data_IF_805651756047
#
_entry.id   IF_805651756047
#
_cell.length_a   1.000
_cell.length_b   1.000
_cell.length_c   1.000
_cell.angle_alpha   90.00
_cell.angle_beta   90.00
_cell.angle_gamma   90.00
#
_symmetry.space_group_name_H-M   'P 1'
#
loop_
_entity.id
_entity.type
_entity.pdbx_description
1 polymer ?
#
# COMPACT_ATOMS: atom_id res chain seq x y z
N UNK A 1 49.09 -17.82 55.40
CA UNK A 1 48.66 -17.08 54.22
C UNK A 1 47.83 -18.39 53.35
N UNK A 2 46.45 -17.86 53.36
CA UNK A 2 45.28 -18.46 53.08
C UNK A 2 44.93 -17.93 51.63
N UNK A 3 45.01 -18.73 50.36
CA UNK A 3 44.46 -17.65 49.19
C UNK A 3 43.35 -18.41 48.85
N UNK A 4 42.50 -16.97 48.72
CA UNK A 4 40.96 -17.21 48.37
C UNK A 4 40.91 -17.06 46.85
N UNK A 5 40.53 -17.90 46.25
CA UNK A 5 40.26 -17.65 44.75
C UNK A 5 39.08 -17.80 44.70
N UNK A 6 38.78 -16.83 44.12
CA UNK A 6 37.37 -15.91 43.66
C UNK A 6 36.60 -16.76 42.44
N UNK A 7 35.91 -17.69 42.33
CA UNK A 7 35.33 -18.44 41.25
C UNK A 7 33.96 -17.07 40.77
N UNK A 8 34.25 -16.88 39.64
CA UNK A 8 33.11 -15.91 38.79
C UNK A 8 32.34 -16.96 38.25
N UNK A 9 31.07 -16.99 38.45
CA UNK A 9 30.28 -18.07 38.15
C UNK A 9 29.29 -17.16 37.10
N UNK A 10 29.77 -17.54 36.08
CA UNK A 10 28.74 -16.98 34.63
C UNK A 10 27.60 -17.69 34.84
N UNK A 11 26.32 -16.92 35.07
CA UNK A 11 25.25 -17.41 34.52
C UNK A 11 24.43 -16.70 33.07
N UNK A 12 24.68 -18.33 33.05
CA UNK A 12 24.12 -18.32 31.26
C UNK A 12 22.24 -18.15 31.10
N UNK A 13 22.06 -16.77 30.65
CA UNK A 13 20.63 -16.57 30.67
C UNK A 13 20.18 -17.32 29.44
N UNK A 14 19.74 -18.85 29.30
CA UNK A 14 19.17 -19.36 28.36
C UNK A 14 17.83 -19.11 28.40
N UNK A 15 17.32 -18.30 27.50
CA UNK A 15 16.27 -17.70 26.47
C UNK A 15 15.67 -19.05 25.76
N UNK A 16 14.86 -19.48 26.79
CA UNK A 16 13.72 -20.66 25.97
C UNK A 16 13.13 -19.93 25.57
N UNK A 17 13.79 -20.03 24.14
CA UNK A 17 12.49 -19.40 23.03
C UNK A 17 11.38 -20.94 22.75
N UNK A 18 10.31 -20.85 23.41
CA UNK A 18 9.17 -21.76 23.03
C UNK A 18 8.47 -22.42 21.31
N UNK A 19 9.33 -23.06 20.68
CA UNK A 19 9.15 -22.66 18.85
C UNK A 19 8.10 -24.07 19.55
N UNK A 20 6.48 -22.74 19.01
CA UNK A 20 5.25 -23.59 18.65
C UNK A 20 5.64 -24.30 17.14
N UNK A 21 5.11 -25.77 17.15
CA UNK A 21 5.31 -26.48 16.07
C UNK A 21 4.27 -25.92 15.30
N UNK A 22 4.76 -25.02 13.97
CA UNK A 22 3.79 -24.38 12.61
C UNK A 22 5.05 -25.08 11.97
N UNK A 23 5.11 -25.93 11.42
CA UNK A 23 5.43 -26.32 10.10
C UNK A 23 5.35 -25.66 9.01
N UNK A 24 6.34 -25.64 7.89
CA UNK A 24 6.62 -24.62 6.99
C UNK A 24 5.12 -24.30 6.37
N UNK A 25 4.71 -22.88 6.90
CA UNK A 25 3.08 -22.54 6.21
C UNK A 25 3.23 -22.64 4.75
N UNK A 26 1.74 -22.53 3.92
CA UNK A 26 1.38 -22.54 2.81
C UNK A 26 2.48 -20.79 2.09
N UNK A 27 2.88 -19.77 3.29
CA UNK A 27 2.95 -18.56 3.46
C UNK A 27 3.98 -17.95 2.81
N UNK A 28 5.21 -18.71 2.55
CA UNK A 28 6.43 -18.49 2.88
C UNK A 28 7.19 -18.36 4.31
N UNK A 29 8.56 -17.36 4.06
CA UNK A 29 9.05 -16.96 5.14
C UNK A 29 8.24 -15.77 5.79
N UNK A 30 7.93 -15.50 7.26
CA UNK A 30 7.42 -14.71 8.24
C UNK A 30 8.04 -13.00 7.79
N UNK A 31 7.45 -12.15 7.22
CA UNK A 31 7.95 -11.42 7.54
C UNK A 31 8.62 -10.33 8.93
N UNK A 32 9.36 -9.51 8.45
CA UNK A 32 9.73 -8.85 9.38
C UNK A 32 8.65 -7.39 9.47
N UNK A 33 8.08 -7.26 10.90
CA UNK A 33 7.35 -6.22 11.36
C UNK A 33 7.43 -5.39 12.07
N UNK A 34 7.08 -3.98 11.57
CA UNK A 34 7.63 -2.99 11.99
C UNK A 34 6.43 -2.06 11.95
N UNK A 35 6.75 -1.39 13.25
CA UNK A 35 6.16 0.04 13.90
C UNK A 35 5.96 1.17 12.52
N UNK A 36 5.18 1.58 11.94
CA UNK A 36 5.89 3.01 11.08
C UNK A 36 6.41 4.43 11.77
N UNK A 37 5.22 4.31 12.97
CA UNK A 37 5.98 5.22 14.57
C UNK A 37 6.24 4.87 15.39
N UNK A 38 7.56 4.45 15.70
CA UNK A 38 7.75 3.46 16.85
C UNK A 38 7.44 4.71 18.25
N UNK A 39 7.72 5.76 17.51
CA UNK A 39 8.37 7.36 18.55
C UNK A 39 6.35 8.28 18.58
N UNK A 40 5.38 7.37 17.98
CA UNK A 40 4.34 7.89 18.15
C UNK A 40 4.11 8.97 16.55
N UNK A 41 3.11 8.56 16.23
CA UNK A 41 2.49 9.43 14.98
C UNK A 41 2.09 10.69 15.09
N UNK A 42 3.08 11.93 14.22
CA UNK A 42 3.05 13.35 14.31
C UNK A 42 1.19 13.98 14.21
N UNK A 43 0.62 13.46 13.67
CA UNK A 43 -0.61 13.44 13.30
C UNK A 43 -2.04 12.30 14.29
N UNK A 44 -1.31 11.74 15.39
CA UNK A 44 -2.34 11.13 16.10
C UNK A 44 -3.38 11.57 16.70
N UNK A 45 -4.74 11.38 17.02
CA UNK A 45 -5.64 11.70 16.46
C UNK A 45 -6.40 10.84 17.91
N UNK A 46 -7.42 11.15 18.68
CA UNK A 46 -8.27 10.13 19.65
C UNK A 46 -9.44 10.18 19.06
N UNK A 47 -10.11 9.23 19.18
CA UNK A 47 -11.52 9.08 18.78
C UNK A 47 -12.54 7.58 19.73
N UNK A 48 -13.49 7.90 19.75
CA UNK A 48 -14.53 6.76 20.70
C UNK A 48 -14.63 5.47 20.09
N UNK A 49 -13.84 4.57 20.17
CA UNK A 49 -13.74 3.30 19.75
C UNK A 49 -14.80 2.24 19.63
N UNK A 50 -15.58 2.63 20.73
CA UNK A 50 -17.21 2.29 20.83
C UNK A 50 -17.83 2.52 19.78
N UNK A 51 -17.58 3.69 19.00
CA UNK A 51 -18.70 3.93 17.93
C UNK A 51 -18.03 3.12 16.56
N UNK A 52 -16.63 2.45 16.58
CA UNK A 52 -16.35 2.38 15.38
C UNK A 52 -16.47 0.30 15.31
N UNK A 53 -17.44 -0.08 14.20
CA UNK A 53 -17.50 -1.29 13.78
C UNK A 53 -15.92 -1.75 14.27
N UNK A 54 -15.10 -1.60 14.26
CA UNK A 54 -13.93 -2.32 14.02
C UNK A 54 -12.86 -2.15 15.06
N UNK A 55 -13.56 -1.15 16.13
CA UNK A 55 -12.87 -1.14 17.48
C UNK A 55 -11.41 0.01 16.79
N UNK A 56 -10.32 -1.00 18.01
CA UNK A 56 -9.00 -0.17 17.66
C UNK A 56 -7.85 -0.89 16.68
N UNK A 57 -8.73 -1.72 15.86
CA UNK A 57 -7.75 -2.52 14.61
C UNK A 57 -6.87 -1.57 14.33
N UNK A 58 -7.16 -0.64 13.79
CA UNK A 58 -5.80 0.60 12.41
C UNK A 58 -6.03 1.70 13.05
N UNK A 59 -5.67 1.46 14.44
CA UNK A 59 -4.73 3.06 15.10
C UNK A 59 -3.40 3.16 14.90
N UNK A 60 -2.52 2.00 15.23
CA UNK A 60 -1.49 1.71 14.59
C UNK A 60 -0.87 1.31 12.98
N UNK A 61 0.14 2.08 12.88
CA UNK A 61 0.88 1.86 11.21
C UNK A 61 1.75 0.45 11.24
N UNK A 62 1.88 -0.53 10.63
CA UNK A 62 2.04 -1.48 10.81
C UNK A 62 3.03 -1.70 9.21
N UNK A 63 4.02 -2.41 9.20
CA UNK A 63 4.58 -2.51 7.57
C UNK A 63 5.24 -3.68 8.29
N UNK A 64 4.84 -4.65 7.15
CA UNK A 64 5.33 -5.84 7.07
C UNK A 64 6.14 -6.05 5.58
N UNK A 65 7.36 -6.35 6.09
CA UNK A 65 8.35 -6.51 4.91
C UNK A 65 8.65 -7.43 4.62
N UNK A 66 8.90 -8.23 3.57
CA UNK A 66 9.08 -8.94 2.59
C UNK A 66 10.21 -9.54 1.96
N UNK A 67 11.67 -9.30 2.70
CA UNK A 67 12.65 -9.18 0.89
C UNK A 67 12.39 -10.29 -0.42
N UNK A 68 12.90 -9.78 -1.05
CA UNK A 68 13.34 -10.73 -2.14
C UNK A 68 14.03 -11.97 -1.90
N UNK A 69 13.82 -12.71 -1.94
CA UNK A 69 15.54 -14.13 -2.20
C UNK A 69 16.18 -13.76 -3.41
N UNK A 70 15.94 -12.83 -4.18
CA UNK A 70 17.10 -12.50 -5.50
C UNK A 70 16.03 -11.11 -5.68
N UNK A 71 16.67 -9.85 -4.88
CA UNK A 71 16.37 -8.94 -5.09
C UNK A 71 16.38 -8.12 -6.50
N UNK A 72 15.70 -7.59 -7.49
CA UNK A 72 15.64 -6.73 -8.69
C UNK A 72 16.38 -5.33 -8.32
N UNK A 73 16.31 -4.94 -6.97
CA UNK A 73 16.54 -3.52 -7.05
C UNK A 73 15.43 -2.70 -6.45
N UNK A 74 14.08 -3.18 -6.75
CA UNK A 74 12.89 -2.57 -6.89
C UNK A 74 11.94 -2.86 -5.40
N UNK A 75 11.41 -1.83 -5.03
CA UNK A 75 10.51 -2.40 -3.50
C UNK A 75 8.77 -2.03 -3.94
N UNK A 76 8.27 -2.53 -3.50
CA UNK A 76 6.42 -2.28 -3.88
C UNK A 76 6.10 -2.25 -2.53
N UNK A 77 5.60 -0.94 -1.90
CA UNK A 77 4.56 -0.53 -1.01
C UNK A 77 3.62 -1.03 -1.55
N UNK A 78 2.33 -1.81 -0.34
CA UNK A 78 1.51 -2.28 -1.05
C UNK A 78 0.34 -1.82 -0.20
N UNK A 79 -0.89 -1.16 -0.51
CA UNK A 79 -1.21 -0.16 0.37
C UNK A 79 -3.12 -0.99 -0.08
N UNK A 80 -3.71 -2.06 1.07
CA UNK A 80 -5.06 -2.48 0.89
C UNK A 80 -6.04 -1.96 0.32
N UNK A 81 -7.41 -2.34 -0.26
CA UNK A 81 -8.53 -1.82 -0.36
C UNK A 81 -9.37 -1.70 0.85
N UNK A 82 -10.55 -1.26 1.30
CA UNK A 82 -11.79 -1.52 2.00
C UNK A 82 -12.28 -0.32 2.68
N UNK A 83 -12.31 0.85 2.02
CA UNK A 83 -13.24 2.22 1.64
C UNK A 83 -12.81 2.92 2.75
N UNK A 84 -11.38 2.83 3.30
CA UNK A 84 -11.03 3.70 4.57
C UNK A 84 -11.37 3.58 5.80
N UNK A 85 -12.04 2.31 6.12
CA UNK A 85 -13.23 1.78 7.10
C UNK A 85 -12.36 0.11 7.92
N UNK A 86 -11.87 -0.52 6.69
CA UNK A 86 -11.00 -1.51 6.62
C UNK A 86 -9.89 -1.86 6.59
N UNK A 87 -9.14 -3.04 6.30
CA UNK A 87 -8.29 -3.52 5.06
C UNK A 87 -8.20 -4.71 4.60
N UNK A 88 -8.07 -4.99 3.47
CA UNK A 88 -8.62 -6.73 2.47
C UNK A 88 -6.81 -7.20 2.51
N UNK A 89 -6.45 -7.18 3.41
CA UNK A 89 -4.82 -7.68 3.74
C UNK A 89 -4.40 -8.89 3.24
N UNK A 90 -5.45 -9.91 2.59
CA UNK A 90 -5.16 -11.28 2.29
C UNK A 90 -4.99 -11.23 0.64
N UNK A 91 -6.15 -11.10 0.00
CA UNK A 91 -6.40 -11.07 -1.64
C UNK A 91 -5.97 -9.49 -2.12
N UNK A 92 -5.46 -8.33 -1.48
CA UNK A 92 -5.33 -7.32 -2.19
C UNK A 92 -3.68 -6.82 -1.33
N UNK A 93 -3.28 -8.23 -0.76
CA UNK A 93 -2.06 -7.85 0.00
C UNK A 93 -1.22 -8.96 -0.33
N UNK A 94 -1.47 -10.12 0.97
CA UNK A 94 -0.47 -11.24 0.94
C UNK A 94 -0.15 -11.92 -0.53
N UNK A 95 -1.61 -12.23 -0.99
CA UNK A 95 -1.42 -13.04 -1.93
C UNK A 95 -0.69 -12.72 -3.13
N UNK A 96 -0.66 -11.27 -3.60
CA UNK A 96 -0.40 -10.58 -5.12
C UNK A 96 1.63 -10.59 -4.25
N UNK A 97 1.46 -10.08 -3.17
CA UNK A 97 3.36 -10.14 -2.81
C UNK A 97 3.99 -11.45 -3.28
N UNK A 98 3.08 -12.66 -3.17
CA UNK A 98 3.98 -13.89 -2.88
C UNK A 98 4.31 -13.71 -4.70
N UNK A 99 3.62 -13.66 -5.37
CA UNK A 99 4.07 -13.69 -7.01
C UNK A 99 5.18 -12.45 -7.64
N UNK A 100 5.13 -11.08 -6.81
CA UNK A 100 5.99 -10.16 -6.85
C UNK A 100 7.35 -11.18 -6.39
N UNK A 101 7.10 -10.98 -5.04
CA UNK A 101 8.75 -11.71 -4.66
C UNK A 101 9.49 -12.58 -5.15
N UNK A 102 8.97 -13.76 -5.88
CA UNK A 102 8.90 -14.49 -6.96
C UNK A 102 9.91 -14.26 -8.18
N UNK A 103 9.41 -12.55 -8.20
CA UNK A 103 9.99 -11.71 -9.64
C UNK A 103 11.54 -11.16 -8.69
N UNK A 104 11.49 -11.24 -8.04
CA UNK A 104 12.40 -10.73 -7.09
C UNK A 104 12.01 -8.64 -6.58
N UNK A 105 11.07 -8.50 -6.65
CA UNK A 105 10.64 -7.13 -5.76
C UNK A 105 10.53 -7.48 -4.44
N UNK A 106 11.28 -6.44 -3.56
CA UNK A 106 10.87 -6.35 -1.54
C UNK A 106 9.16 -5.72 -1.83
N UNK A 107 8.58 -6.55 -1.10
CA UNK A 107 6.88 -6.51 -0.99
C UNK A 107 7.07 -5.35 0.45
N UNK A 108 6.23 -4.94 0.54
CA UNK A 108 5.73 -4.17 2.34
C UNK A 108 4.61 -3.92 2.14
N UNK A 109 3.68 -4.87 2.55
CA UNK A 109 2.21 -4.56 3.17
C UNK A 109 2.00 -3.66 4.50
N UNK A 110 1.75 -2.68 4.00
CA UNK A 110 1.44 -1.42 4.93
C UNK A 110 -0.32 -1.68 5.31
N UNK A 111 -0.01 -1.64 6.38
CA UNK A 111 -1.31 -1.46 7.34
C UNK A 111 -1.74 -0.05 7.81
N UNK A 112 -1.86 0.70 6.83
CA UNK A 112 -2.48 1.70 7.38
C UNK A 112 -3.49 2.59 8.45
N UNK A 113 -3.17 3.64 8.64
CA UNK A 113 -4.35 3.64 10.20
C UNK A 113 -5.33 4.12 9.43
N UNK A 114 -6.57 4.12 9.91
CA UNK A 114 -7.99 4.46 9.47
C UNK A 114 -8.17 5.86 9.83
N UNK A 115 -8.23 6.87 8.64
CA UNK A 115 -8.22 8.33 8.85
C UNK A 115 -9.21 8.71 9.57
N UNK A 116 -10.80 8.40 9.51
CA UNK A 116 -11.78 8.81 10.37
C UNK A 116 -12.20 9.74 10.17
N UNK A 117 -12.10 10.41 9.27
CA UNK A 117 -12.15 12.16 8.67
C UNK A 117 -10.64 12.97 8.54
N UNK A 118 -9.79 12.64 9.19
CA UNK A 118 -8.43 12.54 9.47
C UNK A 118 -7.53 12.50 8.42
N UNK A 119 -8.16 13.29 6.98
CA UNK A 119 -7.36 12.54 5.97
C UNK A 119 -6.17 12.95 5.69
N UNK A 120 -4.75 13.13 6.39
CA UNK A 120 -3.60 13.41 6.47
C UNK A 120 -2.74 12.08 6.71
N UNK A 121 -3.73 11.44 7.74
CA UNK A 121 -3.04 9.87 8.59
C UNK A 121 -2.77 9.48 7.89
N UNK A 122 -3.78 8.73 6.52
CA UNK A 122 -2.79 7.30 5.93
C UNK A 122 -2.28 7.70 5.03
N UNK A 123 -1.85 9.28 4.33
CA UNK A 123 -1.06 9.45 3.67
C UNK A 123 0.07 9.80 4.16
N UNK A 124 0.44 10.06 5.45
CA UNK A 124 1.41 10.53 6.61
C UNK A 124 2.23 8.81 6.31
N UNK A 125 1.36 7.70 6.86
CA UNK A 125 1.70 6.38 6.74
C UNK A 125 2.57 5.92 5.36
N UNK A 126 1.87 6.39 4.52
CA UNK A 126 2.79 5.64 3.25
C UNK A 126 4.06 6.60 3.09
N UNK A 127 4.28 7.56 3.56
CA UNK A 127 5.35 8.57 3.52
C UNK A 127 6.57 8.27 4.14
N UNK A 128 5.95 7.74 5.47
CA UNK A 128 6.93 7.21 6.50
C UNK A 128 7.33 5.95 6.17
N UNK A 129 6.85 5.18 5.35
CA UNK A 129 7.03 3.76 4.94
C UNK A 129 7.86 3.87 3.83
N UNK A 130 7.78 5.26 3.13
CA UNK A 130 8.74 4.78 2.05
C UNK A 130 10.09 5.69 2.77
N UNK A 131 9.95 6.19 3.54
CA UNK A 131 11.23 6.83 4.29
C UNK A 131 12.07 5.55 4.89
N UNK A 132 11.35 5.04 5.29
CA UNK A 132 11.65 4.01 6.13
C UNK A 132 12.54 3.23 5.08
N UNK A 133 12.03 2.84 3.78
CA UNK A 133 12.23 1.34 2.99
C UNK A 133 13.52 2.49 1.81
N UNK A 134 13.60 3.67 1.55
CA UNK A 134 15.05 4.40 1.14
C UNK A 134 15.92 4.32 1.99
N UNK A 135 16.05 3.85 3.89
CA UNK A 135 16.64 3.67 4.61
C UNK A 135 17.65 2.30 4.68
N UNK A 136 16.57 1.26 3.89
CA UNK A 136 16.99 -0.29 4.01
C UNK A 136 18.37 -0.61 3.00
N UNK A 137 18.86 0.08 2.93
CA UNK A 137 20.80 -0.33 2.05
C UNK A 137 20.66 -1.68 1.88
N UNK A 138 20.44 -2.43 3.33
CA UNK A 138 20.54 -4.17 3.26
C UNK A 138 19.71 -4.65 2.41
N UNK A 139 18.54 -3.48 2.24
CA UNK A 139 17.93 -4.82 1.07
C UNK A 139 18.35 -4.73 -0.35
N UNK A 140 18.65 -3.53 -0.45
CA UNK A 140 19.38 -3.21 -2.07
C UNK A 140 18.17 -2.96 -2.73
N UNK A 141 17.13 -2.16 -2.05
CA UNK A 141 16.34 -1.23 -2.55
C UNK A 141 16.71 0.32 -3.34
N UNK A 142 16.76 0.08 -4.73
CA UNK A 142 17.08 1.11 -5.12
C UNK A 142 15.67 2.43 -5.98
N UNK A 143 14.58 1.53 -6.37
CA UNK A 143 13.36 2.38 -6.88
C UNK A 143 12.42 1.93 -5.81
N UNK A 144 11.22 2.26 -5.33
CA UNK A 144 10.13 2.62 -4.53
C UNK A 144 8.93 3.08 -5.44
N UNK A 145 7.89 1.62 -5.37
CA UNK A 145 6.49 2.07 -6.49
C UNK A 145 5.65 1.73 -5.07
N UNK A 146 4.79 2.66 -5.41
CA UNK A 146 3.17 2.17 -4.53
C UNK A 146 2.46 1.37 -5.19
N UNK A 147 1.37 0.58 -4.88
CA UNK A 147 0.56 -0.53 -5.21
C UNK A 147 -0.91 -0.44 -4.25
N UNK A 148 -1.66 0.17 -5.32
CA UNK A 148 -2.56 -0.04 -4.38
C UNK A 148 -4.23 -0.51 -4.94
N UNK A 149 -5.06 -1.08 -4.17
CA UNK A 149 -6.48 -1.20 -4.43
C UNK A 149 -7.64 -0.81 -4.00
N UNK A 150 -8.52 -0.50 -4.78
CA UNK A 150 -10.03 0.39 -4.34
C UNK A 150 -9.66 1.50 -3.65
N UNK A 151 -9.59 1.60 -2.10
CA UNK A 151 -9.36 2.94 -1.44
C UNK A 151 -7.90 3.10 -1.17
N UNK A 152 -7.24 1.77 -1.40
CA UNK A 152 -5.70 1.69 -0.87
C UNK A 152 -5.41 2.30 -2.78
N UNK A 153 -5.93 1.91 -3.36
CA UNK A 153 -5.27 2.71 -5.11
C UNK A 153 -5.57 4.14 -4.75
N UNK A 154 -6.77 4.57 -4.08
CA UNK A 154 -7.00 6.00 -3.95
C UNK A 154 -5.84 6.43 -2.95
N UNK A 155 -5.33 5.74 -1.96
CA UNK A 155 -3.79 5.95 -1.16
C UNK A 155 -2.84 6.35 -2.12
N UNK A 156 -2.73 5.39 -2.81
CA UNK A 156 -1.46 4.96 -3.54
C UNK A 156 -1.11 6.19 -4.70
N UNK A 157 -2.52 6.70 -5.27
CA UNK A 157 -2.77 7.62 -6.09
C UNK A 157 -2.32 9.43 -5.11
N UNK A 158 -3.01 9.29 -4.17
CA UNK A 158 -2.34 10.36 -3.44
C UNK A 158 -0.92 10.32 -3.32
N UNK A 159 -0.41 9.14 -2.61
CA UNK A 159 1.09 9.75 -2.74
C UNK A 159 1.92 9.66 -3.46
N UNK A 160 1.50 9.74 -5.20
CA UNK A 160 1.89 9.70 -6.29
C UNK A 160 1.58 11.21 -6.58
N UNK A 161 0.57 11.91 -5.91
CA UNK A 161 0.52 13.15 -6.35
C UNK A 161 0.79 14.36 -5.32
N UNK A 162 0.69 13.87 -4.32
CA UNK A 162 1.03 14.78 -2.78
C UNK A 162 1.86 14.50 -2.12
N UNK A 163 3.17 14.04 -3.09
CA UNK A 163 4.40 13.72 -1.99
C UNK A 163 5.11 15.23 -1.76
N UNK A 164 5.68 15.10 -0.96
CA UNK A 164 6.41 16.16 -0.51
C UNK A 164 7.82 16.59 -0.62
N UNK A 165 8.39 15.43 -0.89
CA UNK A 165 10.03 15.98 -1.60
C UNK A 165 10.49 14.45 -2.49
N UNK A 166 11.47 14.08 -2.63
CA UNK A 166 11.77 13.26 -3.53
C UNK A 166 12.08 12.30 -2.74
N UNK A 167 11.91 12.04 -1.68
CA UNK A 167 12.45 10.76 -0.37
C UNK A 167 11.62 9.88 -0.64
N UNK A 168 9.81 10.81 -0.95
CA UNK A 168 8.36 10.35 -0.53
C UNK A 168 7.66 10.11 -1.66
N UNK A 169 8.28 10.96 -3.14
CA UNK A 169 7.93 10.48 -4.19
C UNK A 169 8.14 9.11 -4.91
N UNK A 170 7.14 8.29 -5.17
CA UNK A 170 6.87 7.34 -5.44
C UNK A 170 7.71 7.30 -7.16
N UNK A 171 8.59 6.32 -6.93
CA UNK A 171 9.06 5.63 -8.74
C UNK A 171 8.25 5.28 -9.73
N UNK A 172 7.11 4.55 -9.06
CA UNK A 172 6.15 4.19 -10.10
C UNK A 172 4.92 3.71 -8.82
N UNK A 173 3.72 3.92 -9.96
CA UNK A 173 2.15 3.27 -9.49
C UNK A 173 1.65 1.82 -9.89
N UNK A 174 1.03 1.34 -9.16
CA UNK A 174 -0.42 0.24 -9.89
C UNK A 174 -0.97 0.38 -9.08
N UNK A 175 -1.96 0.87 -9.95
CA UNK A 175 -3.40 0.99 -9.32
C UNK A 175 -4.72 -0.18 -9.58
N UNK A 176 -5.21 -0.51 -8.79
CA UNK A 176 -6.18 -1.96 -9.48
C UNK A 176 -7.57 -1.49 -9.11
N UNK A 177 -8.29 -1.11 -9.57
CA UNK A 177 -9.55 -0.75 -9.43
C UNK A 177 -9.60 0.29 -8.58
N UNK A 178 -9.07 1.47 -8.78
CA UNK A 178 -8.62 2.40 -7.87
C UNK A 178 -9.79 3.63 -7.99
N UNK A 179 -10.10 3.99 -6.06
CA UNK A 179 -10.74 5.04 -6.15
C UNK A 179 -9.84 6.18 -6.51
N UNK A 180 -10.45 6.98 -7.54
CA UNK A 180 -9.78 8.57 -7.84
C UNK A 180 -10.40 9.66 -7.34
N UNK A 181 -11.16 9.94 -8.09
CA UNK A 181 -12.26 10.66 -8.04
C UNK A 181 -13.55 10.96 -6.54
N UNK A 182 -13.76 12.03 -6.32
CA UNK A 182 -14.49 12.09 -5.29
C UNK A 182 -15.71 13.42 -5.60
N UNK A 183 -15.67 13.41 -7.21
CA UNK A 183 -16.70 14.42 -7.82
C UNK A 183 -17.67 12.85 -8.32
N UNK A 184 -19.25 13.52 -7.96
CA UNK A 184 -20.47 12.67 -8.74
C UNK A 184 -20.33 12.83 -9.94
N UNK A 185 -21.24 11.96 -10.79
CA UNK A 185 -21.93 10.70 -10.04
C UNK A 185 -20.76 9.64 -9.72
N UNK A 186 -19.44 9.54 -10.01
CA UNK A 186 -17.97 8.80 -10.27
C UNK A 186 -17.81 8.19 -8.81
N UNK A 187 -18.13 9.03 -7.55
CA UNK A 187 -17.47 8.81 -6.62
C UNK A 187 -17.92 7.53 -5.70
N UNK A 188 -17.20 6.77 -4.70
CA UNK A 188 -16.91 5.80 -4.01
C UNK A 188 -17.61 6.34 -2.46
N UNK A 189 -18.71 6.76 -2.39
CA UNK A 189 -19.38 7.87 -1.02
C UNK A 189 -18.83 7.31 -0.04
N UNK A 190 -18.08 5.58 0.51
CA UNK A 190 -17.99 5.27 1.63
C UNK A 190 -16.36 5.93 2.24
N UNK A 191 -15.30 5.93 0.54
CA UNK A 191 -14.25 6.73 0.62
C UNK A 191 -14.08 7.73 1.09
N UNK A 192 -15.16 8.74 0.63
CA UNK A 192 -15.02 10.05 0.80
C UNK A 192 -15.61 10.30 2.33
N UNK A 193 -16.55 9.67 3.17
CA UNK A 193 -16.91 9.49 4.75
C UNK A 193 -15.21 8.98 4.89
N UNK A 194 -15.32 7.83 5.06
CA UNK A 194 -13.91 7.29 5.86
C UNK A 194 -12.64 8.32 5.72
N UNK A 195 -12.27 8.80 4.83
CA UNK A 195 -11.28 10.14 4.83
C UNK A 195 -11.32 11.39 4.92
N UNK A 196 -12.50 11.98 4.69
CA UNK A 196 -12.60 13.40 4.83
C UNK A 196 -14.13 13.77 5.91
N UNK A 197 -14.62 12.70 6.81
CA UNK A 197 -15.50 12.99 7.49
C UNK A 197 -17.04 13.07 6.91
N UNK A 198 -17.63 13.55 7.20
CA UNK A 198 -19.53 14.26 7.22
C UNK A 198 -18.78 15.53 6.62
N UNK A 199 -19.92 15.90 5.38
CA UNK A 199 -20.04 16.79 4.53
C UNK A 199 -18.47 17.66 4.59
N UNK A 200 -17.50 17.25 3.56
CA UNK A 200 -16.43 17.77 3.49
C UNK A 200 -16.72 19.07 2.39
N UNK A 201 -15.88 20.01 2.07
CA UNK A 201 -15.78 20.99 1.59
C UNK A 201 -15.41 20.57 -0.05
N UNK A 202 -16.03 21.30 -1.29
CA UNK A 202 -15.86 21.37 -2.19
C UNK A 202 -14.23 21.05 -2.79
N UNK A 203 -13.64 22.26 -1.91
CA UNK A 203 -12.15 22.17 -1.75
C UNK A 203 -11.60 20.93 -1.32
N UNK A 204 -12.08 20.08 -0.42
CA UNK A 204 -11.59 19.02 0.15
C UNK A 204 -11.79 17.72 -0.72
N UNK A 205 -13.03 17.91 -1.45
CA UNK A 205 -13.04 17.06 -2.54
C UNK A 205 -12.90 17.07 -3.33
N UNK A 206 -12.08 18.47 -4.24
CA UNK A 206 -11.33 18.66 -5.20
C UNK A 206 -9.75 18.05 -5.21
N UNK A 207 -9.48 18.73 -3.85
CA UNK A 207 -8.18 18.16 -3.03
C UNK A 207 -7.70 16.62 -3.09
N UNK A 208 -8.42 16.22 -3.20
CA UNK A 208 -8.81 14.54 -3.38
C UNK A 208 -9.23 13.77 -4.27
N UNK A 209 -9.66 14.79 -5.14
CA UNK A 209 -9.59 14.05 -6.48
C UNK A 209 -8.42 14.20 -7.24
N UNK A 210 -7.92 13.10 -7.12
CA UNK A 210 -6.35 12.63 -7.85
C UNK A 210 -6.35 12.76 -8.69
N UNK A 211 -7.09 13.17 -9.86
CA UNK A 211 -6.77 13.19 -11.92
C UNK A 211 -6.76 15.15 -11.76
N UNK A 212 -7.47 15.62 -10.67
CA UNK A 212 -6.91 16.88 -10.86
C UNK A 212 -5.75 17.43 -10.19
N UNK A 213 -4.88 16.42 -9.78
CA UNK A 213 -3.74 16.54 -8.88
C UNK A 213 -2.32 15.98 -9.26
N UNK A 214 -2.56 15.64 -10.64
CA UNK A 214 -1.81 15.05 -11.98
C UNK A 214 -0.89 16.12 -12.20
N UNK A 215 0.55 16.10 -12.02
CA UNK A 215 1.35 16.82 -13.06
C UNK A 215 2.09 16.46 -13.59
N UNK A 216 3.10 17.09 -14.69
CA UNK A 216 4.54 16.24 -15.46
C UNK A 216 5.18 15.41 -14.35
N UNK A 217 5.23 15.79 -13.10
CA UNK A 217 6.61 14.78 -12.09
C UNK A 217 5.51 13.84 -11.34
N UNK A 218 4.39 13.53 -12.20
CA UNK A 218 3.70 12.22 -11.07
C UNK A 218 4.49 10.83 -11.69
N UNK A 219 4.38 9.99 -11.09
CA UNK A 219 5.38 8.61 -11.24
C UNK A 219 4.59 7.99 -12.62
N UNK A 220 5.28 7.14 -13.32
CA UNK A 220 4.46 6.49 -14.26
C UNK A 220 3.39 5.51 -13.93
N UNK A 221 2.71 5.05 -14.18
CA UNK A 221 1.12 4.32 -13.77
C UNK A 221 1.20 3.32 -14.70
N UNK A 222 0.56 1.68 -13.68
CA UNK A 222 -0.09 0.68 -14.22
C UNK A 222 -1.57 0.76 -13.92
N UNK A 223 -2.31 0.95 -14.66
CA UNK A 223 -3.93 1.05 -13.84
C UNK A 223 -4.58 -0.28 -14.92
N UNK A 224 -5.80 -0.77 -14.11
CA UNK A 224 -6.32 -2.04 -13.94
C UNK A 224 -7.68 -1.83 -13.29
N UNK A 225 -8.42 -1.71 -14.31
CA UNK A 225 -10.19 -1.90 -14.10
C UNK A 225 -10.84 -3.21 -14.54
N UNK A 226 -12.00 -3.16 -13.93
CA UNK A 226 -13.08 -3.91 -15.28
C UNK A 226 -14.45 -2.82 -15.23
N UNK A 227 -15.10 -3.05 -16.20
CA UNK A 227 -16.04 -2.42 -17.12
C UNK A 227 -17.28 -2.72 -16.19
N UNK A 228 -17.21 -3.65 -15.57
CA UNK A 228 -18.97 -4.30 -14.61
C UNK A 228 -18.37 -4.07 -13.44
N UNK A 229 -17.71 -2.95 -12.82
CA UNK A 229 -17.71 -2.44 -11.51
C UNK A 229 -18.41 -1.25 -11.31
N UNK A 230 -19.51 -1.63 -10.54
CA UNK A 230 -20.39 -0.84 -10.19
C UNK A 230 -20.47 -0.07 -8.27
N UNK A 231 -19.36 -0.25 -7.84
CA UNK A 231 -18.74 -0.16 -7.00
C UNK A 231 -18.06 1.21 -6.49
N UNK A 232 -17.08 0.71 -7.33
CA UNK A 232 -16.27 2.08 -7.97
C UNK A 232 -16.22 2.37 -10.31
N UNK A 233 -16.89 2.92 -10.34
CA UNK A 233 -16.92 2.78 -11.65
C UNK A 233 -15.71 3.11 -12.62
N UNK A 234 -15.54 2.57 -13.38
CA UNK A 234 -14.12 2.44 -14.52
C UNK A 234 -13.99 3.82 -15.02
N UNK A 235 -15.09 4.75 -14.67
CA UNK A 235 -14.58 6.51 -14.95
C UNK A 235 -13.40 7.04 -13.88
N UNK A 236 -13.96 6.45 -12.44
CA UNK A 236 -12.29 6.60 -11.92
C UNK A 236 -11.32 6.35 -12.64
N UNK A 237 -10.73 5.44 -13.34
CA UNK A 237 -9.75 4.58 -13.60
C UNK A 237 -9.25 5.70 -15.12
N UNK A 238 -10.44 5.97 -15.67
CA UNK A 238 -10.63 6.69 -17.51
C UNK A 238 -10.24 7.93 -17.06
N UNK A 239 -10.80 8.88 -16.27
CA UNK A 239 -10.44 10.26 -15.49
C UNK A 239 -9.05 10.03 -15.11
N UNK A 240 -8.28 9.74 -14.08
CA UNK A 240 -7.32 9.11 -13.88
C UNK A 240 -5.53 9.44 -15.22
N UNK A 241 -6.03 8.00 -15.81
CA UNK A 241 -5.33 8.10 -17.03
C UNK A 241 -5.66 9.33 -18.04
N UNK A 242 -6.52 9.96 -18.49
CA UNK A 242 -6.64 11.15 -18.86
C UNK A 242 -5.89 11.94 -18.65
N UNK A 243 -5.71 12.10 -17.50
CA UNK A 243 -5.21 13.35 -16.49
C UNK A 243 -3.12 13.20 -16.84
N UNK A 244 -3.19 11.74 -16.89
CA UNK A 244 -1.58 11.38 -16.83
C UNK A 244 -1.06 11.61 -18.17
N UNK A 245 -1.95 11.30 -19.36
CA UNK A 245 -1.62 11.01 -20.74
C UNK A 245 -1.48 12.54 -20.76
N UNK A 246 -2.88 13.40 -20.71
CA UNK A 246 -2.43 15.19 -20.39
C UNK A 246 -1.22 16.07 -20.05
N UNK A 247 -0.52 15.65 -18.89
CA UNK A 247 0.22 15.92 -18.44
C UNK A 247 1.66 15.03 -19.18
N UNK A 248 1.94 14.50 -20.28
CA UNK A 248 2.95 13.80 -20.26
C UNK A 248 3.32 12.58 -19.74
N UNK A 249 2.54 12.10 -18.50
CA UNK A 249 3.32 11.15 -17.50
C UNK A 249 3.03 9.73 -18.66
N UNK A 250 4.13 9.03 -18.01
CA UNK A 250 4.10 7.22 -19.09
C UNK A 250 3.01 6.70 -18.26
N UNK A 251 1.81 6.26 -19.00
CA UNK A 251 0.54 5.80 -18.82
C UNK A 251 0.17 4.06 -18.94
N UNK A 252 0.14 3.30 -19.35
CA UNK A 252 -0.65 1.92 -19.32
C UNK A 252 -1.70 1.42 -18.03
N UNK A 253 -3.21 0.95 -19.25
CA UNK A 253 -4.24 1.04 -18.21
C UNK A 253 -4.96 -0.14 -19.26
N UNK A 254 -5.11 -1.01 -18.27
CA UNK A 254 -6.26 -2.38 -19.12
C UNK A 254 -7.29 -2.41 -18.18
N UNK A 255 -8.33 -2.84 -19.04
CA UNK A 255 -9.81 -2.61 -18.91
C UNK A 255 -10.41 -4.18 -19.43
N UNK A 256 -10.89 -4.64 -18.14
CA UNK A 256 -11.69 -6.16 -18.59
C UNK A 256 -13.24 -5.67 -18.60
N UNK A 257 -13.84 -6.83 -19.61
CA UNK A 257 -15.27 -5.85 -19.41
C UNK A 257 -15.99 -7.00 -18.22
N UNK A 258 -15.29 -7.90 -17.45
CA UNK A 258 -16.11 -8.72 -16.03
C UNK A 258 -14.93 -8.52 -15.05
N UNK A 259 -15.22 -8.88 -13.87
CA UNK A 259 -14.56 -8.64 -12.43
C UNK A 259 -15.50 -8.16 -11.31
N UNK A 260 -15.88 -7.01 -11.60
CA UNK A 260 -16.94 -6.14 -10.87
C UNK A 260 -15.83 -5.28 -10.03
N UNK A 261 -15.96 -5.32 -8.89
CA UNK A 261 -15.15 -4.53 -7.20
C UNK A 261 -14.29 -5.89 -6.74
N UNK A 262 -13.53 -5.61 -6.28
CA UNK A 262 -12.58 -6.34 -5.23
C UNK A 262 -12.22 -8.12 -5.88
N UNK A 263 -11.88 -7.98 -6.65
CA UNK A 263 -11.23 -9.02 -7.71
C UNK A 263 -9.99 -9.59 -7.25
N UNK A 264 -8.73 -8.56 -7.08
CA UNK A 264 -7.55 -8.77 -6.06
C UNK A 264 -6.73 -9.16 -6.88
N UNK A 265 -6.10 -10.56 -6.08
CA UNK A 265 -5.11 -11.20 -6.51
C UNK A 265 -6.13 -12.70 -6.72
N UNK A 266 -7.08 -12.94 -6.45
CA UNK A 266 -8.17 -14.03 -6.12
C UNK A 266 -8.28 -15.07 -7.51
N UNK A 267 -7.69 -16.18 -6.79
CA UNK A 267 -7.85 -17.23 -7.96
C UNK A 267 -8.85 -17.47 -8.90
N UNK A 268 -10.46 -16.95 -8.44
CA UNK A 268 -11.25 -16.85 -9.29
C UNK A 268 -11.87 -15.34 -10.47
N UNK A 269 -10.66 -14.65 -10.20
CA UNK A 269 -10.66 -13.81 -11.10
C UNK A 269 -10.20 -14.38 -12.49
N UNK A 270 -10.88 -14.26 -13.76
CA UNK A 270 -10.50 -15.06 -15.43
C UNK A 270 -10.31 -14.22 -15.85
N UNK A 271 -9.50 -13.31 -15.81
CA UNK A 271 -8.73 -12.57 -16.50
C UNK A 271 -7.06 -12.36 -15.57
N UNK A 272 -6.91 -13.23 -14.79
CA UNK A 272 -6.09 -13.48 -14.08
C UNK A 272 -4.43 -13.14 -14.19
N UNK A 273 -4.56 -14.12 -14.98
CA UNK A 273 -3.74 -14.81 -16.27
C UNK A 273 -3.15 -13.71 -17.23
N UNK A 274 -3.86 -12.57 -17.64
CA UNK A 274 -3.61 -11.88 -18.57
C UNK A 274 -2.79 -10.73 -17.89
N UNK A 275 -3.70 -10.20 -16.88
CA UNK A 275 -3.48 -9.01 -16.27
C UNK A 275 -1.98 -9.14 -15.60
N UNK A 276 -1.81 -10.21 -15.07
CA UNK A 276 -0.21 -10.52 -14.21
C UNK A 276 0.66 -10.76 -15.34
N UNK A 277 0.03 -10.95 -16.85
CA UNK A 277 1.56 -10.87 -17.47
C UNK A 277 1.70 -9.63 -18.56
N UNK A 278 0.79 -8.94 -18.65
CA UNK A 278 0.68 -7.47 -18.64
C UNK A 278 1.13 -6.53 -17.63
N UNK A 279 1.09 -6.89 -16.33
CA UNK A 279 1.84 -6.15 -15.51
C UNK A 279 3.54 -6.82 -15.52
N UNK A 280 3.99 -8.05 -15.59
CA UNK A 280 5.22 -8.46 -15.92
C UNK A 280 6.00 -7.60 -16.91
N UNK A 281 5.32 -7.52 -18.06
CA UNK A 281 5.79 -6.50 -19.67
C UNK A 281 6.07 -5.35 -19.05
N UNK A 282 4.83 -5.06 -18.39
CA UNK A 282 5.20 -3.34 -17.99
C UNK A 282 6.33 -2.75 -17.08
N UNK A 283 6.56 -4.02 -15.89
CA UNK A 283 7.73 -3.81 -15.21
C UNK A 283 9.16 -3.78 -15.85
N UNK A 284 9.03 -4.61 -17.13
CA UNK A 284 10.36 -5.03 -17.74
C UNK A 284 10.44 -3.57 -18.91
N UNK A 285 9.32 -2.88 -19.13
CA UNK A 285 9.31 -1.65 -19.96
C UNK A 285 9.40 -0.44 -19.62
N UNK A 286 8.69 -0.34 -17.75
CA UNK A 286 8.51 0.60 -17.62
C UNK A 286 9.86 1.59 -17.38
N UNK A 287 10.38 2.98 -17.53
CA UNK A 287 11.42 3.23 -17.64
C UNK A 287 11.54 4.50 -16.27
N UNK A 288 12.14 4.15 -15.15
CA UNK A 288 12.54 4.54 -13.71
C UNK A 288 13.48 5.68 -13.74
N UNK A 289 13.31 6.83 -13.41
CA UNK A 289 14.58 8.13 -13.29
C UNK A 289 15.59 7.76 -12.46
#
# INVERSE_FOLDING_TARGET
>A
MKKIVLMLAFAALALSASAQPGGPGFWGPRPETIQVWPDGAPNAFTYDVSKDPHGDKYQEAILEIYPARNPNGRCIIICPGGGYAVLSMTHEGRDIRQWLNARGFTCCLLQYRMPRGHHDVPLSDVQQAMRIMRGRTDLGVTHIGVMGFSAGGHLASTASTHYVDDVTRPDFQILVYPVITFEKPYTHDGSVYGLLGDNPSQEMLDLYSNQKQVTRDTPPAFILAATDDFLVPVKNSLLYYEALVENKVSATMHIYPTGGHGFGWGDNYIYKTEWSEELEKWFDTVVLD
#
